data_IF_265301760160
#
_entry.id   IF_265301760160
#
_cell.length_a   1.000
_cell.length_b   1.000
_cell.length_c   1.000
_cell.angle_alpha   90.00
_cell.angle_beta   90.00
_cell.angle_gamma   90.00
#
_symmetry.space_group_name_H-M   'P 1'
#
loop_
_entity.id
_entity.type
_entity.pdbx_description
1 polymer ?
#
# COMPACT_ATOMS: atom_id res chain seq x y z
N UNK A 1 -2.66 4.88 15.15
CA UNK A 1 -3.39 3.22 14.64
C UNK A 1 -2.53 2.23 13.97
N UNK A 2 -2.87 1.46 13.82
CA UNK A 2 -1.86 0.25 13.16
C UNK A 2 -2.96 -0.44 11.64
N UNK A 3 -2.13 0.06 10.75
CA UNK A 3 -2.65 -0.76 9.40
C UNK A 3 -3.06 -2.12 8.97
N UNK A 4 -4.06 -1.96 8.25
CA UNK A 4 -4.57 -3.56 8.03
C UNK A 4 -5.07 -3.07 6.52
N UNK A 5 -4.93 -4.80 6.09
CA UNK A 5 -5.32 -4.50 4.12
C UNK A 5 -6.60 -5.59 4.21
N UNK A 6 -7.19 -5.84 3.10
CA UNK A 6 -7.99 -7.17 2.44
C UNK A 6 -7.10 -8.45 3.09
N UNK A 7 -5.65 -8.30 2.20
CA UNK A 7 -4.94 -9.65 2.04
C UNK A 7 -5.11 -10.21 3.66
N UNK A 8 -5.06 -9.31 4.95
CA UNK A 8 -4.60 -9.65 6.09
C UNK A 8 -5.69 -10.61 6.27
N UNK A 9 -6.94 -10.84 6.27
CA UNK A 9 -8.37 -11.55 6.27
C UNK A 9 -8.13 -12.69 6.58
N UNK A 10 -7.42 -13.43 4.86
CA UNK A 10 -7.05 -14.94 5.29
C UNK A 10 -6.22 -15.58 5.96
N UNK A 11 -5.16 -14.95 6.15
CA UNK A 11 -4.12 -15.49 6.64
C UNK A 11 -4.91 -15.53 8.24
N UNK A 12 -5.05 -14.34 8.70
CA UNK A 12 -6.44 -14.69 10.26
C UNK A 12 -7.19 -15.26 10.15
N UNK A 13 -8.24 -15.63 9.53
CA UNK A 13 -8.81 -16.53 9.35
C UNK A 13 -8.08 -17.94 9.51
N UNK A 14 -7.48 -18.35 8.64
CA UNK A 14 -6.46 -19.77 8.88
C UNK A 14 -5.92 -20.01 10.29
N UNK A 15 -5.10 -19.21 10.86
CA UNK A 15 -4.76 -19.05 12.44
C UNK A 15 -5.55 -18.91 13.41
N UNK A 16 -6.97 -18.46 13.22
CA UNK A 16 -8.55 -18.96 14.11
C UNK A 16 -8.67 -20.19 13.92
N UNK A 17 -8.63 -20.11 13.02
CA UNK A 17 -9.68 -21.63 12.71
C UNK A 17 -8.51 -23.26 12.90
N UNK A 18 -7.27 -22.57 13.32
CA UNK A 18 -6.56 -23.39 13.99
C UNK A 18 -5.76 -24.13 12.32
N UNK A 19 -5.98 -23.89 11.32
CA UNK A 19 -5.23 -24.38 9.88
C UNK A 19 -3.44 -24.11 9.62
N UNK A 20 -3.29 -24.90 8.86
CA UNK A 20 -1.81 -25.06 8.77
C UNK A 20 -2.03 -23.66 7.64
N UNK A 21 -0.53 -22.59 7.65
CA UNK A 21 -0.43 -21.14 7.33
C UNK A 21 -0.37 -21.46 5.33
N UNK A 22 -0.72 -20.89 4.94
CA UNK A 22 -0.18 -20.91 3.23
C UNK A 22 0.39 -19.62 2.99
N UNK A 23 1.71 -20.40 2.76
CA UNK A 23 3.00 -19.15 2.24
C UNK A 23 2.85 -18.78 0.90
N UNK A 24 1.81 -18.97 0.18
CA UNK A 24 1.88 -18.08 -0.80
C UNK A 24 0.83 -17.04 -0.78
N UNK A 25 0.52 -16.70 1.02
CA UNK A 25 -0.14 -15.36 1.16
C UNK A 25 0.75 -14.47 1.17
N UNK A 26 0.32 -12.96 0.79
CA UNK A 26 0.83 -11.45 0.91
C UNK A 26 0.88 -10.90 2.43
N UNK A 27 -0.65 -11.25 3.02
CA UNK A 27 -0.81 -10.52 3.74
C UNK A 27 -0.20 -11.12 5.08
N UNK A 28 -0.63 -10.27 6.38
CA UNK A 28 -0.23 -11.19 7.65
C UNK A 28 -1.22 -11.34 8.65
N UNK A 29 -1.34 -11.87 9.46
CA UNK A 29 -2.35 -12.47 10.22
C UNK A 29 -2.34 -11.18 11.27
N UNK A 30 -3.74 -10.96 12.05
CA UNK A 30 -3.94 -9.32 12.75
C UNK A 30 -4.50 -10.35 14.10
N UNK A 31 -4.13 -11.69 14.44
CA UNK A 31 -4.65 -12.16 16.19
C UNK A 31 -3.81 -11.71 16.46
N UNK A 32 -2.20 -11.29 16.31
CA UNK A 32 -1.38 -10.85 17.96
C UNK A 32 -2.15 -9.32 17.93
N UNK A 33 -2.64 -8.51 16.79
CA UNK A 33 -3.15 -7.29 17.34
C UNK A 33 -4.44 -7.31 18.01
N UNK A 34 -5.49 -8.07 17.68
CA UNK A 34 -6.49 -8.47 18.42
C UNK A 34 -6.10 -8.93 19.62
N UNK A 35 -5.23 -9.94 20.13
CA UNK A 35 -4.74 -10.32 21.54
C UNK A 35 -3.92 -8.39 22.37
N UNK A 36 -3.23 -8.27 21.67
CA UNK A 36 -2.40 -7.14 22.13
C UNK A 36 -2.97 -5.83 20.64
N UNK A 37 -3.89 -4.98 21.38
CA UNK A 37 -3.87 -4.00 20.30
C UNK A 37 -3.25 -2.48 20.53
N UNK A 38 -1.82 -2.78 21.57
CA UNK A 38 -0.87 -1.80 21.67
C UNK A 38 0.39 -2.74 21.13
N UNK A 39 0.28 -3.40 20.36
CA UNK A 39 1.28 -4.40 19.91
C UNK A 39 2.26 -3.45 18.40
N UNK A 40 3.42 -3.46 18.88
CA UNK A 40 4.00 -3.02 17.51
C UNK A 40 3.79 -3.37 16.41
N UNK A 41 3.77 -2.71 15.53
CA UNK A 41 2.85 -3.03 13.60
C UNK A 41 3.94 -2.88 12.82
N UNK A 42 4.87 -3.18 12.31
CA UNK A 42 5.66 -2.82 11.01
C UNK A 42 5.81 -3.32 9.98
N UNK A 43 4.39 -3.27 9.76
CA UNK A 43 4.09 -4.14 8.34
C UNK A 43 2.67 -2.91 7.94
N UNK A 44 3.25 -2.25 6.57
CA UNK A 44 2.51 -1.15 6.17
C UNK A 44 1.10 -1.73 5.71
N UNK A 45 0.26 -1.58 4.77
CA UNK A 45 -0.95 -1.86 4.04
C UNK A 45 -0.55 -1.27 2.95
N UNK A 46 -0.88 -1.91 1.67
CA UNK A 46 -0.12 -1.66 0.51
C UNK A 46 -1.54 -2.21 -0.29
N UNK A 47 -1.81 -0.63 -1.37
CA UNK A 47 -2.67 -0.36 -2.28
C UNK A 47 -2.50 0.17 -3.53
N UNK A 48 -2.76 -1.00 -4.49
CA UNK A 48 -2.38 -1.17 -6.07
C UNK A 48 -3.50 -0.38 -6.45
N UNK A 49 -3.58 0.36 -7.75
CA UNK A 49 -4.58 1.19 -8.54
C UNK A 49 -3.51 0.71 -10.56
N UNK A 50 -3.59 -0.94 -10.73
CA UNK A 50 -2.61 -1.01 -12.08
C UNK A 50 -1.52 -0.36 -11.91
N UNK A 51 -0.38 -0.89 -12.64
CA UNK A 51 0.69 -0.75 -12.94
C UNK A 51 1.44 0.70 -12.89
N UNK A 52 2.52 0.83 -11.81
CA UNK A 52 2.87 2.16 -11.52
C UNK A 52 2.02 2.89 -10.51
N UNK A 53 1.38 2.95 -9.88
CA UNK A 53 0.00 3.40 -9.33
C UNK A 53 -0.31 2.66 -8.09
N UNK A 54 0.60 3.33 -6.55
CA UNK A 54 0.85 2.52 -5.38
C UNK A 54 1.05 3.61 -4.30
N UNK A 55 0.36 3.18 -3.51
CA UNK A 55 -0.13 3.74 -2.27
C UNK A 55 0.45 3.06 -1.22
N UNK A 56 1.55 3.39 0.06
CA UNK A 56 1.87 2.14 1.19
C UNK A 56 1.44 3.12 2.20
N UNK A 57 0.67 2.70 3.05
CA UNK A 57 0.31 3.07 4.45
C UNK A 57 0.97 2.72 5.66
N UNK A 58 1.64 2.92 6.33
CA UNK A 58 2.29 2.93 7.93
C UNK A 58 1.62 3.28 8.54
N UNK A 59 2.07 3.32 10.39
CA UNK A 59 1.36 3.74 11.30
C UNK A 59 1.63 5.29 11.22
N UNK A 60 2.39 5.81 10.53
CA UNK A 60 2.94 7.47 10.60
C UNK A 60 2.39 7.69 9.52
N UNK A 61 3.13 7.52 8.39
CA UNK A 61 2.83 7.94 7.30
C UNK A 61 1.95 7.46 6.26
N UNK A 62 1.51 8.16 4.93
CA UNK A 62 1.16 7.86 3.68
C UNK A 62 2.22 8.08 2.32
N UNK A 63 2.56 7.19 1.93
CA UNK A 63 2.96 7.17 0.59
C UNK A 63 2.42 6.50 -0.63
N UNK A 64 2.11 7.72 -1.62
CA UNK A 64 1.64 7.59 -2.89
C UNK A 64 2.32 7.72 -3.71
N UNK A 65 2.80 6.56 -4.89
CA UNK A 65 3.33 6.95 -6.14
C UNK A 65 2.77 6.75 -7.35
N UNK A 66 2.74 7.64 -8.60
CA UNK A 66 1.71 7.33 -9.63
C UNK A 66 2.63 7.22 -10.87
N UNK A 67 1.61 6.48 -11.61
CA UNK A 67 2.30 5.88 -12.84
C UNK A 67 3.09 6.64 -13.28
N UNK A 68 2.75 8.50 -13.59
CA UNK A 68 4.16 9.31 -13.93
C UNK A 68 5.37 9.57 -13.29
N UNK A 69 5.78 9.00 -12.27
CA UNK A 69 6.87 9.04 -11.18
C UNK A 69 6.37 10.01 -10.14
N UNK A 70 5.59 10.86 -10.26
CA UNK A 70 5.11 12.05 -9.26
C UNK A 70 4.82 11.06 -7.84
N UNK A 71 4.82 11.59 -6.83
CA UNK A 71 4.77 11.38 -5.32
C UNK A 71 4.35 12.30 -4.48
N UNK A 72 3.84 12.01 -3.50
CA UNK A 72 3.27 12.30 -2.46
C UNK A 72 3.32 11.37 -1.35
N UNK A 73 3.58 12.23 -0.01
CA UNK A 73 3.89 11.63 1.22
C UNK A 73 2.69 13.17 2.61
N UNK A 74 2.46 12.45 3.20
CA UNK A 74 1.30 12.35 4.19
C UNK A 74 1.87 12.42 5.29
N UNK A 75 1.82 12.88 6.41
CA UNK A 75 2.19 12.79 7.85
C UNK A 75 1.28 12.68 8.60
N UNK A 76 0.26 11.30 9.32
CA UNK A 76 -1.17 11.16 9.41
C UNK A 76 -0.74 11.45 11.17
N UNK A 77 0.37 11.91 11.94
CA UNK A 77 -0.01 12.73 12.89
C UNK A 77 0.06 14.11 12.96
N UNK A 78 0.46 14.54 11.26
CA UNK A 78 0.10 16.13 12.19
C UNK A 78 -1.16 16.20 11.20
N UNK A 79 -1.40 15.76 10.24
CA UNK A 79 -2.51 15.75 8.79
C UNK A 79 -3.07 14.38 8.27
N UNK A 80 -3.85 14.27 9.74
CA UNK A 80 -4.87 12.98 9.13
C UNK A 80 -5.95 13.34 8.35
N UNK A 81 -5.57 14.29 7.56
CA UNK A 81 -6.91 14.55 6.59
C UNK A 81 -5.90 14.73 5.20
N UNK A 82 -4.60 14.41 4.89
CA UNK A 82 -3.83 14.17 3.65
C UNK A 82 -4.26 15.61 2.89
N UNK A 83 -4.41 16.78 3.41
CA UNK A 83 -4.00 18.06 3.01
C UNK A 83 -3.03 18.78 2.32
N UNK A 84 -1.62 18.62 3.17
CA UNK A 84 -0.44 19.53 2.95
C UNK A 84 0.75 17.95 2.41
N UNK A 85 0.65 17.99 1.40
CA UNK A 85 1.82 16.85 0.33
C UNK A 85 3.56 17.48 1.12
N UNK A 86 4.16 16.46 1.42
CA UNK A 86 4.97 16.44 2.48
C UNK A 86 6.42 16.00 1.05
N UNK A 87 6.26 15.53 -0.48
CA UNK A 87 6.95 14.78 -0.69
C UNK A 87 8.36 15.79 -1.77
N UNK A 88 7.92 17.10 -1.27
CA UNK A 88 8.79 17.86 -2.19
C UNK A 88 9.98 18.31 -1.20
N UNK A 89 9.59 18.48 0.11
CA UNK A 89 10.66 18.62 0.93
C UNK A 89 12.01 17.52 1.42
N UNK A 90 12.89 18.13 0.69
CA UNK A 90 14.17 17.37 1.71
C UNK A 90 14.29 16.85 2.37
N UNK A 91 13.28 17.37 3.46
CA UNK A 91 13.87 16.70 4.81
C UNK A 91 12.84 15.06 5.04
N UNK A 92 12.48 14.78 4.36
CA UNK A 92 11.50 13.53 4.07
C UNK A 92 12.20 12.48 2.97
N UNK A 93 13.46 13.05 2.28
CA UNK A 93 14.10 12.33 1.40
C UNK A 93 14.12 10.56 2.05
N UNK A 94 14.30 10.68 3.46
CA UNK A 94 14.87 9.05 3.95
C UNK A 94 12.99 8.46 4.14
N UNK A 95 12.04 9.14 4.42
CA UNK A 95 11.11 8.58 4.90
C UNK A 95 10.23 8.21 3.05
N UNK A 96 10.78 9.17 2.30
CA UNK A 96 10.20 8.38 1.19
C UNK A 96 11.16 7.34 0.34
N UNK A 97 12.32 6.75 0.97
CA UNK A 97 12.76 6.39 0.14
C UNK A 97 12.52 4.78 1.06
N UNK A 98 12.31 4.67 2.67
CA UNK A 98 12.05 3.79 3.20
C UNK A 98 10.79 3.26 2.73
N UNK A 99 9.56 4.26 2.18
CA UNK A 99 8.23 3.28 2.07
C UNK A 99 8.26 3.33 0.63
N UNK A 100 9.23 3.36 -0.81
CA UNK A 100 9.21 3.04 -1.63
C UNK A 100 9.83 1.82 -1.39
N UNK A 101 10.27 1.64 -0.67
CA UNK A 101 10.84 0.29 -0.86
C UNK A 101 9.97 -1.07 -0.57
N UNK A 102 8.97 -0.57 0.00
CA UNK A 102 7.94 -1.58 0.03
C UNK A 102 7.22 -1.52 -1.70
N UNK A 103 7.27 -0.54 -2.55
CA UNK A 103 6.81 -0.79 -3.63
C UNK A 103 7.19 -2.14 -4.82
N UNK A 104 6.41 -3.21 -5.52
CA UNK A 104 7.11 -4.33 -6.09
C UNK A 104 7.92 -3.74 -6.81
N UNK A 105 8.76 -4.59 -7.04
CA UNK A 105 10.00 -4.82 -7.45
C UNK A 105 9.47 -5.76 -8.86
N UNK A 106 8.58 -6.26 -8.46
CA UNK A 106 8.39 -7.33 -9.98
C UNK A 106 6.70 -7.36 -10.42
N UNK A 107 6.73 -6.37 -11.72
CA UNK A 107 5.31 -6.48 -11.64
C UNK A 107 4.90 -7.44 -12.80
N UNK A 108 3.42 -7.71 -12.49
CA UNK A 108 3.21 -8.39 -13.54
C UNK A 108 2.07 -8.13 -14.65
N UNK A 109 1.72 -8.49 -15.92
CA UNK A 109 1.64 -7.58 -16.80
C UNK A 109 0.03 -7.77 -16.73
N UNK A 110 -1.03 -6.92 -16.85
CA UNK A 110 -2.12 -6.45 -16.84
C UNK A 110 -2.94 -7.77 -17.50
N UNK A 111 -3.71 -8.54 -17.35
CA UNK A 111 -4.88 -9.73 -17.94
C UNK A 111 -5.41 -8.95 -19.09
N UNK A 112 -5.41 -9.66 -19.84
CA UNK A 112 -6.28 -9.53 -20.74
C UNK A 112 -8.01 -9.39 -20.15
N UNK A 113 -8.57 -8.60 -20.78
CA UNK A 113 -10.18 -8.16 -20.34
C UNK A 113 -10.80 -6.65 -20.38
N UNK A 114 -11.23 -6.21 -20.33
CA UNK A 114 -12.33 -4.76 -20.66
C UNK A 114 -13.56 -4.70 -19.17
N UNK A 115 -13.19 -5.21 -18.08
CA UNK A 115 -13.61 -4.47 -16.78
C UNK A 115 -13.54 -3.23 -16.49
N UNK A 116 -14.78 -2.82 -15.41
CA UNK A 116 -14.40 -1.45 -15.23
C UNK A 116 -13.20 -1.29 -14.52
N UNK A 117 -12.58 -1.90 -13.80
CA UNK A 117 -11.07 -1.71 -13.50
C UNK A 117 -10.06 -1.41 -14.71
N UNK A 118 -10.22 -1.91 -15.64
CA UNK A 118 -9.22 -2.16 -16.82
C UNK A 118 -9.77 -0.38 -17.58
N UNK A 119 -10.72 -0.29 -18.06
CA UNK A 119 -11.01 1.05 -18.02
C UNK A 119 -10.77 1.87 -17.61
N UNK A 120 -10.92 2.21 -16.24
CA UNK A 120 -10.61 2.89 -14.94
C UNK A 120 -9.20 3.56 -14.94
N UNK A 121 -8.19 2.16 -15.29
CA UNK A 121 -6.74 2.31 -15.36
C UNK A 121 -6.28 2.76 -16.35
N UNK A 122 -6.86 2.62 -17.46
CA UNK A 122 -6.76 3.22 -19.01
C UNK A 122 -6.94 4.39 -19.13
N UNK A 123 -8.39 5.05 -18.68
CA UNK A 123 -8.81 6.06 -18.92
C UNK A 123 -7.57 7.39 -17.75
N UNK A 124 -7.26 7.18 -16.43
CA UNK A 124 -6.61 7.77 -15.67
C UNK A 124 -5.11 7.46 -16.34
N UNK A 125 -4.60 7.12 -16.63
CA UNK A 125 -3.41 6.99 -17.21
C UNK A 125 -3.10 7.40 -18.80
N UNK A 126 -4.38 7.50 -19.57
CA UNK A 126 -4.77 8.03 -21.22
C UNK A 126 -3.76 9.12 -21.64
N UNK A 127 -4.00 10.64 -20.74
CA UNK A 127 -2.81 11.70 -21.22
C UNK A 127 -1.39 11.51 -20.44
N UNK A 128 -0.73 10.32 -19.30
CA UNK A 128 0.38 10.65 -19.30
C UNK A 128 1.39 10.18 -20.16
N UNK A 129 2.31 10.86 -20.67
CA UNK A 129 3.46 10.47 -21.23
C UNK A 129 4.42 10.09 -21.07
N UNK A 130 4.41 8.92 -21.44
CA UNK A 130 6.01 7.79 -20.73
C UNK A 130 6.92 8.79 -21.36
N UNK A 131 7.67 9.33 -20.19
CA UNK A 131 8.89 9.59 -20.39
C UNK A 131 10.36 8.60 -20.73
#
# INVERSE_FOLDING_TARGET
>A
DRPAELLDLFPTLLELAGLPADSTQEGQSLTPLMNNPKKEWNHPAITSFGLGNYSVRSTRYRFIQYFDGSRELYDLSEDPHEWKNLATDPKNESIIEEHAAHLPKKEHPILPGGSTGHNAYGAANANIKKN
#
